data_IF_398327886474
#
_entry.id   IF_398327886474
#
_cell.length_a   1.000
_cell.length_b   1.000
_cell.length_c   1.000
_cell.angle_alpha   90.00
_cell.angle_beta   90.00
_cell.angle_gamma   90.00
#
_symmetry.space_group_name_H-M   'P 1'
#
loop_
_entity.id
_entity.type
_entity.pdbx_description
1 polymer ?
#
# COMPACT_ATOMS: atom_id res chain seq x y z
N UNK A 1 -0.36 -10.05 2.50
CA UNK A 1 -0.46 -8.64 1.14
C UNK A 1 -0.11 -7.55 1.61
N UNK A 2 0.30 -6.82 1.43
CA UNK A 2 0.45 -5.28 1.02
C UNK A 2 -0.35 -4.39 0.17
N UNK A 3 -1.39 -3.75 0.45
CA UNK A 3 -2.25 -2.76 -0.39
C UNK A 3 -1.77 -1.51 -0.08
N UNK A 4 -1.08 -1.34 -0.20
CA UNK A 4 -0.39 0.36 -0.57
C UNK A 4 -0.80 1.55 0.23
N UNK A 5 -1.71 1.04 1.55
CA UNK A 5 -1.66 2.10 2.48
C UNK A 5 -0.98 1.43 3.50
N UNK A 6 -0.06 2.40 4.27
CA UNK A 6 1.09 2.90 5.21
C UNK A 6 0.72 3.68 6.32
N UNK A 7 1.33 4.10 7.24
CA UNK A 7 1.16 4.81 8.21
C UNK A 7 2.71 4.74 9.02
N UNK A 8 3.51 5.89 8.66
CA UNK A 8 5.19 5.34 9.01
C UNK A 8 5.50 6.57 9.64
N UNK A 9 6.22 6.66 10.73
CA UNK A 9 6.78 7.72 11.30
C UNK A 9 7.92 7.94 10.76
N UNK A 10 7.84 9.79 10.58
CA UNK A 10 9.39 10.31 10.07
C UNK A 10 10.60 10.01 9.74
N UNK A 11 10.80 9.56 11.23
CA UNK A 11 11.99 8.77 11.32
C UNK A 11 12.59 7.85 10.68
N UNK A 12 11.67 6.79 10.07
CA UNK A 12 11.56 5.77 9.54
C UNK A 12 12.33 5.72 7.87
N UNK A 13 11.35 6.97 7.51
CA UNK A 13 12.28 7.49 6.21
C UNK A 13 13.67 8.01 6.08
N UNK A 14 14.47 8.05 7.22
CA UNK A 14 15.85 7.85 7.42
C UNK A 14 16.51 6.88 6.88
N UNK A 15 15.98 5.60 6.55
CA UNK A 15 16.57 4.53 6.37
C UNK A 15 16.85 4.49 4.52
N UNK A 16 16.40 5.16 4.15
CA UNK A 16 16.30 5.42 2.52
C UNK A 16 17.43 5.67 1.96
N UNK A 17 18.34 5.52 1.16
CA UNK A 17 19.64 5.82 1.15
C UNK A 17 19.29 7.05 -0.56
N UNK A 18 20.24 8.03 -0.24
CA UNK A 18 19.94 9.03 -1.23
C UNK A 18 20.51 8.87 -2.25
N UNK A 19 21.39 8.12 -2.38
CA UNK A 19 22.46 7.82 -3.96
C UNK A 19 21.97 6.78 -4.44
N UNK A 20 21.02 5.99 -4.18
CA UNK A 20 20.39 5.35 -5.07
C UNK A 20 18.74 4.71 -5.42
N UNK A 21 18.34 4.55 -6.45
CA UNK A 21 17.20 4.06 -6.11
C UNK A 21 16.63 2.83 -5.34
N UNK A 22 15.42 3.16 -4.40
CA UNK A 22 15.46 2.61 -3.07
C UNK A 22 14.00 1.90 -3.65
N UNK A 23 13.29 0.62 -3.14
CA UNK A 23 12.20 0.33 -3.37
C UNK A 23 11.50 0.25 -2.25
N UNK A 24 10.26 0.03 -2.03
CA UNK A 24 9.08 -0.30 -1.07
C UNK A 24 9.20 -1.62 -0.47
N UNK A 25 9.83 -2.59 -1.01
CA UNK A 25 10.12 -3.94 -0.83
C UNK A 25 11.52 -3.74 0.08
N UNK A 26 12.65 -3.21 -0.19
CA UNK A 26 13.75 -3.14 0.24
C UNK A 26 13.69 -2.15 1.93
N UNK A 27 12.65 -1.49 1.48
CA UNK A 27 12.35 -0.37 2.85
C UNK A 27 11.90 -0.94 4.14
N UNK A 28 10.67 -2.26 3.33
CA UNK A 28 10.04 -3.03 4.34
C UNK A 28 10.67 -4.25 4.93
N UNK A 29 11.51 -4.15 4.29
CA UNK A 29 12.92 -5.61 4.67
C UNK A 29 13.80 -4.96 5.77
N UNK A 30 13.67 -4.01 5.52
CA UNK A 30 14.99 -3.52 6.69
C UNK A 30 13.87 -3.39 8.48
N UNK A 31 12.22 -2.44 7.43
CA UNK A 31 12.19 -2.32 9.16
C UNK A 31 11.62 -3.90 9.99
N UNK A 32 11.62 -5.04 8.92
CA UNK A 32 11.10 -6.84 9.29
C UNK A 32 12.16 -6.70 10.20
N UNK A 33 13.84 -7.05 9.70
CA UNK A 33 14.91 -7.16 10.34
C UNK A 33 15.08 -6.55 11.77
N UNK A 34 14.27 -5.38 11.88
CA UNK A 34 14.45 -4.39 13.00
C UNK A 34 13.12 -4.67 13.63
N UNK A 35 11.94 -5.71 13.36
CA UNK A 35 10.95 -5.62 14.30
C UNK A 35 10.03 -4.37 14.80
N UNK A 36 10.22 -3.37 13.47
CA UNK A 36 9.60 -2.31 13.43
C UNK A 36 8.66 -1.88 12.44
N UNK A 37 7.85 -3.20 11.83
CA UNK A 37 7.03 -3.79 10.76
C UNK A 37 5.95 -4.28 11.45
N UNK A 38 4.70 -3.45 11.60
CA UNK A 38 2.78 -4.30 11.78
C UNK A 38 2.32 -4.08 10.54
N UNK A 39 1.58 -5.63 10.95
CA UNK A 39 0.55 -5.63 10.15
C UNK A 39 -0.87 -5.26 10.34
N UNK A 40 -1.81 -4.33 9.89
CA UNK A 40 -2.85 -4.10 10.03
C UNK A 40 -4.15 -4.99 9.45
N UNK A 41 -4.90 -5.56 10.14
CA UNK A 41 -6.06 -6.49 9.56
C UNK A 41 -6.86 -5.73 9.09
N UNK A 42 -7.50 -6.04 7.79
CA UNK A 42 -8.96 -5.10 7.33
C UNK A 42 -9.58 -6.12 6.52
N UNK A 43 -10.88 -6.45 7.02
CA UNK A 43 -11.98 -6.63 5.94
C UNK A 43 -12.26 -5.78 4.95
N UNK A 44 -12.01 -4.63 4.76
CA UNK A 44 -12.47 -3.67 4.07
C UNK A 44 -12.31 -3.88 2.43
N UNK A 45 -12.76 -4.13 1.70
CA UNK A 45 -12.40 -4.18 0.17
C UNK A 45 -11.44 -3.43 -0.12
N UNK A 46 -10.49 -3.71 -0.87
CA UNK A 46 -9.05 -3.65 -1.67
C UNK A 46 -9.46 -2.95 -2.95
N UNK A 47 -9.16 -2.40 -3.66
CA UNK A 47 -9.63 -2.08 -5.77
C UNK A 47 -8.17 -1.36 -6.19
N UNK A 48 -8.01 -2.50 -6.55
CA UNK A 48 -6.00 -2.66 -7.06
C UNK A 48 -6.56 -2.09 -8.84
N UNK A 49 -6.28 -0.64 -9.26
CA UNK A 49 -6.59 -0.36 -10.96
C UNK A 49 -5.15 -0.43 -11.10
N UNK A 50 -4.71 -1.82 -11.81
CA UNK A 50 -3.82 -2.28 -12.64
C UNK A 50 -3.96 -2.15 -13.74
N UNK A 51 -5.02 -1.64 -14.48
CA UNK A 51 -5.07 -1.90 -16.41
C UNK A 51 -6.32 -0.90 -16.74
N UNK A 52 -6.64 -0.90 -17.81
CA UNK A 52 -7.96 -0.53 -18.14
C UNK A 52 -9.29 -1.18 -17.91
N UNK A 53 -8.70 -2.27 -17.78
CA UNK A 53 -10.60 -3.26 -17.69
C UNK A 53 -10.45 -3.42 -16.42
N UNK A 54 -9.89 -2.91 -15.12
CA UNK A 54 -9.96 -2.90 -13.21
C UNK A 54 -10.44 -1.73 -13.56
N UNK A 55 -10.24 -0.32 -14.24
CA UNK A 55 -10.82 0.73 -14.22
C UNK A 55 -11.98 0.73 -14.52
N UNK A 56 -12.40 0.36 -15.70
CA UNK A 56 -14.10 0.13 -16.22
C UNK A 56 -14.69 -0.85 -14.91
N UNK A 57 -14.70 -1.80 -14.41
CA UNK A 57 -14.76 -2.82 -13.20
C UNK A 57 -15.32 -1.84 -12.22
N UNK A 58 -13.81 -0.64 -11.89
CA UNK A 58 -14.06 0.14 -10.50
C UNK A 58 -15.06 1.19 -10.51
N UNK A 59 -15.39 1.71 -12.29
CA UNK A 59 -16.08 2.61 -12.32
C UNK A 59 -17.66 2.20 -12.29
N UNK A 60 -17.84 1.00 -12.64
CA UNK A 60 -19.42 0.59 -12.66
C UNK A 60 -19.41 0.53 -11.18
N UNK A 61 -18.63 -0.16 -10.34
CA UNK A 61 -18.94 -0.12 -8.83
C UNK A 61 -19.11 0.91 -7.97
N UNK A 62 -18.27 2.58 -8.92
CA UNK A 62 -18.47 3.95 -7.44
C UNK A 62 -20.11 4.20 -8.46
N UNK A 63 -20.41 4.07 -9.73
CA UNK A 63 -21.79 4.35 -9.95
C UNK A 63 -22.74 3.88 -9.42
N UNK A 64 -22.63 2.23 -9.47
CA UNK A 64 -23.81 2.01 -8.59
C UNK A 64 -23.74 1.73 -6.89
N UNK A 65 -23.36 2.79 -6.24
CA UNK A 65 -23.14 3.14 -5.27
C UNK A 65 -22.74 1.93 -4.47
N UNK A 66 -21.21 0.98 -4.83
CA UNK A 66 -21.39 -0.17 -4.47
C UNK A 66 -19.60 0.34 -3.25
N UNK A 67 -19.72 1.18 -2.89
CA UNK A 67 -18.96 1.82 -2.35
C UNK A 67 -19.43 2.87 -1.10
N UNK A 68 -20.31 1.91 -0.26
CA UNK A 68 -20.62 2.32 0.82
C UNK A 68 -20.04 2.14 1.88
N UNK A 69 -19.73 2.63 3.32
CA UNK A 69 -19.20 1.57 4.33
C UNK A 69 -20.03 0.53 4.58
#
# INVERSE_FOLDING_TARGET
INYGVSVLRKKALGLIPPDRPFTQEEFYQLLIEQQQLLAFETHQRFYEIGSPHALDEFRRLVATGGIGP
#
